data_IF_865368567538
#
_entry.id   IF_865368567538
#
_cell.length_a   1.000
_cell.length_b   1.000
_cell.length_c   1.000
_cell.angle_alpha   90.00
_cell.angle_beta   90.00
_cell.angle_gamma   90.00
#
_symmetry.space_group_name_H-M   'P 1'
#
loop_
_entity.id
_entity.type
_entity.pdbx_description
1 polymer ?
#
# COMPACT_ATOMS: atom_id res chain seq x y z
N UNK A 1 -5.79 54.97 1.91
CA UNK A 1 -4.82 54.16 2.58
C UNK A 1 -5.33 53.37 2.76
N UNK A 2 -6.63 52.87 3.41
CA UNK A 2 -7.11 51.82 3.62
C UNK A 2 -7.37 50.39 2.87
N UNK A 3 -8.10 50.70 0.99
CA UNK A 3 -8.67 50.59 0.20
C UNK A 3 -7.29 49.06 -0.53
N UNK A 4 -5.94 50.24 -0.54
CA UNK A 4 -4.68 49.47 -0.59
C UNK A 4 -3.95 48.48 -0.15
N UNK A 5 -4.38 48.65 1.33
CA UNK A 5 -4.08 47.21 2.41
C UNK A 5 -4.89 46.03 2.25
N UNK A 6 -6.23 46.46 2.19
CA UNK A 6 -7.44 45.23 1.75
C UNK A 6 -7.10 44.83 0.43
N UNK A 7 -6.85 45.31 -0.57
CA UNK A 7 -6.02 44.21 -2.19
C UNK A 7 -4.74 43.88 -1.51
N UNK A 8 -3.86 44.19 -1.35
CA UNK A 8 -2.76 43.35 -0.66
C UNK A 8 -2.83 42.39 0.01
N UNK A 9 -3.90 42.35 1.01
CA UNK A 9 -4.15 41.13 1.78
C UNK A 9 -5.11 39.94 1.08
N UNK A 10 -5.95 40.73 0.17
CA UNK A 10 -6.27 39.86 -1.27
C UNK A 10 -5.43 38.91 -1.98
N UNK A 11 -4.88 39.64 -2.65
CA UNK A 11 -3.66 39.02 -3.19
C UNK A 11 -2.95 38.12 -2.44
N UNK A 12 -2.03 37.72 -1.36
CA UNK A 12 -1.65 37.20 -0.95
C UNK A 12 -2.36 35.91 -0.17
N UNK A 13 -3.51 35.98 -0.19
CA UNK A 13 -4.46 34.88 -0.12
C UNK A 13 -5.08 34.11 -0.78
N UNK A 14 -4.85 34.70 -2.49
CA UNK A 14 -4.40 33.93 -3.99
C UNK A 14 -3.45 33.15 -3.89
N UNK A 15 -2.25 33.58 -3.19
CA UNK A 15 -1.02 33.09 -3.35
C UNK A 15 -0.53 31.68 -2.87
N UNK A 16 -1.25 31.77 -1.65
CA UNK A 16 -1.22 30.16 -0.47
C UNK A 16 -1.72 29.27 -1.07
N UNK A 17 -3.12 28.90 -2.17
CA UNK A 17 -3.20 28.51 -2.82
C UNK A 17 -3.01 27.37 -4.13
N UNK A 18 -1.80 27.65 -4.46
CA UNK A 18 -0.70 27.24 -5.22
C UNK A 18 0.07 25.69 -4.19
N UNK A 19 -0.88 25.12 -3.77
CA UNK A 19 -0.75 23.72 -3.38
C UNK A 19 -0.24 22.80 -4.42
N UNK A 20 0.63 22.35 -4.62
CA UNK A 20 0.81 21.27 -5.63
C UNK A 20 -0.34 20.10 -5.90
N UNK A 21 -0.87 20.74 -6.96
CA UNK A 21 -2.36 19.70 -7.24
C UNK A 21 -1.52 17.89 -7.46
N UNK A 22 -1.76 16.93 -6.94
CA UNK A 22 -1.46 16.00 -7.39
C UNK A 22 -1.62 15.29 -8.31
N UNK A 23 -1.02 14.27 -8.91
CA UNK A 23 -0.81 14.16 -10.14
C UNK A 23 -2.37 13.41 -10.20
N UNK A 24 -3.19 13.69 -11.19
CA UNK A 24 -4.24 12.87 -11.31
C UNK A 24 -3.96 11.40 -12.11
N UNK A 25 -3.57 10.51 -11.58
CA UNK A 25 -3.62 9.36 -11.86
C UNK A 25 -4.28 8.45 -11.51
N UNK A 26 -4.84 7.99 -12.09
CA UNK A 26 -5.63 6.91 -12.08
C UNK A 26 -5.56 5.69 -11.33
N UNK A 27 -6.42 4.54 -9.94
CA UNK A 27 -5.56 3.36 -9.90
C UNK A 27 -5.71 2.48 -10.69
N UNK A 28 -4.75 2.13 -10.72
CA UNK A 28 -3.70 0.81 -11.62
C UNK A 28 -4.51 -0.25 -11.06
N UNK A 29 -5.03 -0.93 -12.04
CA UNK A 29 -5.54 -2.88 -11.33
C UNK A 29 -4.31 -3.39 -11.24
N UNK A 30 -4.15 -4.50 -10.57
CA UNK A 30 -3.40 -5.26 -9.80
C UNK A 30 -4.27 -6.83 -9.94
N UNK A 31 -3.84 -7.87 -10.10
CA UNK A 31 -3.69 -9.57 -10.47
C UNK A 31 -2.65 -10.15 -8.92
N UNK A 32 -3.06 -10.54 -8.67
CA UNK A 32 -2.48 -11.84 -8.00
C UNK A 32 -1.83 -12.82 -9.10
N UNK A 33 -0.76 -13.12 -8.85
CA UNK A 33 0.31 -14.08 -9.48
C UNK A 33 0.52 -15.36 -8.71
N UNK A 34 0.75 -15.06 -7.61
CA UNK A 34 1.32 -16.40 -6.66
C UNK A 34 1.84 -16.21 -5.59
N UNK A 35 2.55 -16.98 -4.90
CA UNK A 35 3.59 -16.86 -3.74
C UNK A 35 4.76 -17.27 -3.94
N UNK A 36 5.90 -16.74 -3.29
CA UNK A 36 7.24 -17.82 -3.64
C UNK A 36 7.71 -17.68 -2.86
N UNK A 37 8.58 -18.38 -2.33
CA UNK A 37 9.43 -18.14 -0.87
C UNK A 37 10.78 -19.02 -1.36
N UNK A 38 11.58 -17.26 -1.24
CA UNK A 38 13.43 -17.46 -1.44
C UNK A 38 13.90 -17.63 -0.21
N UNK A 39 15.34 -18.02 -0.71
CA UNK A 39 16.35 -18.71 0.00
C UNK A 39 16.51 -17.81 1.59
N UNK A 40 16.00 -16.46 1.64
CA UNK A 40 15.80 -15.75 2.80
C UNK A 40 15.04 -15.91 3.82
N UNK A 41 13.91 -16.98 3.32
CA UNK A 41 12.91 -17.73 3.88
C UNK A 41 11.68 -16.62 3.96
N UNK A 42 11.68 -15.52 3.66
CA UNK A 42 10.64 -14.85 3.20
C UNK A 42 9.74 -14.95 2.32
N UNK A 43 8.55 -14.86 2.56
CA UNK A 43 6.94 -15.28 1.94
C UNK A 43 6.76 -14.02 0.51
N UNK A 44 7.10 -13.91 -0.40
CA UNK A 44 6.92 -12.73 -1.52
C UNK A 44 5.75 -13.10 -2.06
N UNK A 45 4.53 -11.99 -2.25
CA UNK A 45 3.78 -12.15 -3.34
C UNK A 45 4.13 -11.54 -4.55
N UNK A 46 3.37 -12.18 -5.39
CA UNK A 46 4.01 -11.07 -7.16
C UNK A 46 2.53 -11.29 -7.39
N UNK A 47 2.79 -9.91 -8.01
CA UNK A 47 1.79 -8.93 -8.66
C UNK A 47 2.09 -8.37 -10.05
N UNK A 48 0.71 -8.35 -10.96
CA UNK A 48 0.93 -8.31 -12.30
C UNK A 48 0.22 -6.99 -12.33
N UNK A 49 0.45 -5.89 -12.74
CA UNK A 49 -0.19 -4.32 -13.16
C UNK A 49 -0.57 -4.05 -13.99
N UNK A 50 -1.30 -3.63 -14.77
CA UNK A 50 -2.10 -2.76 -15.84
C UNK A 50 -1.32 -1.94 -16.51
N UNK A 51 -0.52 -0.96 -15.28
CA UNK A 51 -0.02 0.25 -15.30
C UNK A 51 1.38 0.33 -14.85
N UNK A 52 2.51 0.98 -14.91
CA UNK A 52 3.98 0.95 -14.80
C UNK A 52 4.22 1.70 -13.04
N UNK A 53 3.56 0.94 -12.33
CA UNK A 53 3.94 1.69 -11.22
C UNK A 53 5.08 2.37 -10.30
N UNK A 54 6.06 2.30 -11.08
CA UNK A 54 7.58 2.67 -10.94
C UNK A 54 7.31 3.78 -11.66
N UNK A 55 6.96 4.03 -12.69
CA UNK A 55 6.61 5.26 -13.02
C UNK A 55 6.04 6.17 -12.59
N UNK A 56 5.20 5.93 -11.75
CA UNK A 56 4.18 6.55 -10.69
C UNK A 56 4.78 6.68 -9.69
N UNK A 57 5.72 6.15 -8.48
CA UNK A 57 6.45 5.56 -7.72
C UNK A 57 7.58 7.30 -8.24
N UNK A 58 8.26 7.38 -8.67
CA UNK A 58 9.42 7.72 -9.58
C UNK A 58 8.63 9.56 -9.07
N UNK A 59 7.23 9.73 -9.55
CA UNK A 59 6.74 11.13 -9.20
C UNK A 59 6.60 11.26 -8.26
N UNK A 60 6.23 10.57 -6.94
CA UNK A 60 6.69 10.89 -5.20
C UNK A 60 8.20 11.03 -5.00
N UNK A 61 8.50 10.33 -5.84
CA UNK A 61 10.50 9.81 -4.77
C UNK A 61 10.62 11.45 -5.33
N UNK A 62 10.31 12.39 -6.34
CA UNK A 62 11.11 13.92 -6.22
C UNK A 62 10.46 14.65 -5.27
N UNK A 63 9.52 14.06 -4.39
CA UNK A 63 8.73 14.95 -2.83
C UNK A 63 9.31 14.30 -1.95
N UNK A 64 10.17 13.41 -1.52
CA UNK A 64 10.46 13.06 -0.30
C UNK A 64 9.20 11.98 0.51
N UNK A 65 8.94 10.95 -1.43
CA UNK A 65 7.62 10.53 -0.46
C UNK A 65 8.80 9.02 0.30
N UNK A 66 7.46 8.12 0.78
CA UNK A 66 7.60 6.97 1.72
C UNK A 66 7.80 6.20 0.62
N UNK A 67 8.62 4.84 0.96
CA UNK A 67 8.51 3.64 -0.01
C UNK A 67 7.00 3.05 -0.24
N UNK A 68 7.04 2.90 -1.28
CA UNK A 68 5.52 2.24 -1.52
C UNK A 68 5.46 0.91 -1.33
N UNK A 69 4.05 0.70 -0.39
CA UNK A 69 3.60 -0.38 0.27
C UNK A 69 2.13 -0.58 -0.34
N UNK A 70 2.67 -2.26 -0.24
CA UNK A 70 1.64 -3.57 -0.40
C UNK A 70 1.11 -3.51 1.17
N UNK A 71 -0.04 -3.27 1.44
CA UNK A 71 -0.64 -3.59 2.58
C UNK A 71 -1.80 -4.31 2.43
N UNK A 72 -2.12 -5.07 3.37
CA UNK A 72 -3.38 -6.81 3.21
C UNK A 72 -3.82 -6.38 4.20
N UNK A 73 -5.34 -6.23 4.60
CA UNK A 73 -6.28 -6.51 5.94
C UNK A 73 -6.42 -8.02 6.17
N UNK A 74 -6.22 -8.68 7.75
CA UNK A 74 -6.28 -9.82 7.97
C UNK A 74 -7.95 -9.87 8.77
N UNK A 75 -8.69 -8.82 8.62
CA UNK A 75 -9.99 -8.76 9.97
C UNK A 75 -10.82 -7.94 8.67
N UNK A 76 -11.28 -8.49 7.97
CA UNK A 76 -12.30 -7.94 7.04
C UNK A 76 -12.74 -6.32 6.99
N UNK A 77 -11.55 -5.74 7.53
CA UNK A 77 -11.56 -4.16 7.53
C UNK A 77 -10.84 -3.91 5.53
N UNK A 78 -12.25 -2.98 5.65
CA UNK A 78 -11.83 -2.11 3.69
C UNK A 78 -10.92 -1.02 3.86
N UNK A 79 -11.23 -0.38 4.93
CA UNK A 79 -10.53 0.78 4.89
C UNK A 79 -8.82 0.82 4.90
N UNK A 80 -8.45 0.69 3.84
CA UNK A 80 -7.16 1.55 3.52
C UNK A 80 -6.18 2.71 3.55
N UNK A 81 -7.05 3.94 3.96
CA UNK A 81 -6.67 5.21 4.25
C UNK A 81 -5.36 5.57 5.24
N UNK A 82 -4.22 5.87 4.82
CA UNK A 82 -3.27 6.04 5.45
C UNK A 82 -3.34 6.41 6.93
N UNK A 83 -4.61 7.38 7.09
CA UNK A 83 -4.61 7.88 8.51
C UNK A 83 -5.69 6.34 8.85
N UNK A 84 -5.83 5.83 8.58
CA UNK A 84 -6.54 4.37 9.39
C UNK A 84 -6.06 3.13 9.92
N UNK A 85 -6.24 3.11 11.12
CA UNK A 85 -5.57 1.94 11.82
C UNK A 85 -5.87 0.72 11.31
N UNK A 86 -5.55 0.04 10.88
CA UNK A 86 -6.16 -1.55 10.38
C UNK A 86 -5.61 -2.51 11.61
N UNK A 87 -6.27 -3.20 12.34
CA UNK A 87 -5.84 -3.76 13.42
C UNK A 87 -5.08 -4.89 13.48
N UNK A 88 -5.98 -5.59 12.37
CA UNK A 88 -4.34 -7.21 11.86
C UNK A 88 -3.99 -6.68 10.30
N UNK A 89 -2.89 -6.91 9.80
CA UNK A 89 -2.75 -6.77 8.45
C UNK A 89 -1.16 -7.32 8.08
N UNK A 90 -1.32 -7.36 6.93
CA UNK A 90 0.44 -8.19 6.22
C UNK A 90 0.33 -6.74 5.62
N UNK A 91 2.26 -5.97 5.59
CA UNK A 91 2.44 -5.04 5.29
C UNK A 91 4.08 -5.86 4.51
N UNK A 92 4.13 -4.95 3.33
CA UNK A 92 5.48 -5.30 2.62
C UNK A 92 5.88 -4.60 1.77
N UNK A 93 7.45 -3.97 1.49
CA UNK A 93 7.65 -2.98 0.53
C UNK A 93 7.22 -3.84 -1.04
N UNK A 94 6.93 -3.01 -2.21
CA UNK A 94 6.90 -3.20 -3.66
C UNK A 94 7.84 -2.66 -3.94
N UNK A 95 8.37 -4.02 -4.57
CA UNK A 95 9.97 -3.98 -5.76
C UNK A 95 9.34 -4.32 -7.04
N UNK A 96 10.07 -3.41 -7.65
CA UNK A 96 9.57 -3.83 -9.42
C UNK A 96 10.51 -5.41 -9.64
N UNK A 97 9.83 -6.09 -10.32
CA UNK A 97 10.35 -7.62 -10.51
C UNK A 97 11.20 -6.98 -11.89
N UNK A 98 12.87 -7.14 -11.36
CA UNK A 98 13.29 -7.20 -12.69
C UNK A 98 13.16 -8.45 -13.95
N UNK A 99 12.64 -9.35 -13.45
CA UNK A 99 12.22 -10.86 -14.40
C UNK A 99 12.13 -9.84 -15.81
N UNK A 100 12.30 -10.35 -16.93
CA UNK A 100 11.41 -10.27 -18.54
C UNK A 100 10.56 -10.48 -18.52
N UNK A 101 9.49 -10.17 -18.51
CA UNK A 101 8.35 -10.48 -18.86
C UNK A 101 7.99 -9.96 -20.81
N UNK A 102 7.70 -10.96 -21.20
CA UNK A 102 6.60 -10.71 -22.66
C UNK A 102 5.56 -10.15 -23.10
N UNK A 103 5.38 -9.88 -21.97
CA UNK A 103 3.46 -9.64 -22.13
C UNK A 103 3.06 -8.44 -21.89
N UNK A 104 3.46 -7.11 -22.01
CA UNK A 104 2.95 -5.84 -22.06
C UNK A 104 2.90 -5.62 -20.83
N UNK A 105 2.72 -6.31 -19.85
CA UNK A 105 2.07 -5.91 -18.23
C UNK A 105 3.57 -5.97 -17.62
N UNK A 106 3.16 -5.41 -15.91
CA UNK A 106 4.69 -4.73 -15.24
C UNK A 106 4.30 -5.68 -14.02
N UNK A 107 5.27 -6.33 -13.62
CA UNK A 107 5.80 -6.87 -12.45
C UNK A 107 6.32 -6.43 -11.49
N UNK A 108 5.28 -6.95 -10.33
CA UNK A 108 5.91 -6.45 -8.93
C UNK A 108 5.83 -7.66 -7.85
N UNK A 109 6.82 -7.08 -6.82
CA UNK A 109 6.71 -8.05 -5.36
C UNK A 109 7.16 -7.18 -4.72
N UNK A 110 6.16 -8.28 -3.23
CA UNK A 110 6.61 -7.94 -2.06
C UNK A 110 6.59 -8.62 -0.95
N UNK A 111 7.42 -8.73 -0.22
CA UNK A 111 7.65 -9.42 1.13
C UNK A 111 6.82 -8.40 2.13
N UNK A 112 5.66 -10.38 2.28
CA UNK A 112 4.82 -9.88 3.11
C UNK A 112 5.35 -10.16 5.20
N UNK A 113 5.52 -9.29 5.71
CA UNK A 113 5.35 -9.30 7.39
C UNK A 113 3.84 -8.59 7.74
N UNK A 114 3.47 -10.21 8.80
CA UNK A 114 2.21 -10.25 9.34
C UNK A 114 1.88 -9.46 10.67
N UNK A 115 0.96 -8.78 11.09
CA UNK A 115 1.35 -7.94 12.43
C UNK A 115 -0.20 -7.37 13.14
N UNK A 116 -0.03 -7.89 14.28
CA UNK A 116 -1.44 -6.95 14.90
C UNK A 116 -1.17 -6.17 15.75
N UNK A 117 -2.20 -5.23 15.71
CA UNK A 117 -2.20 -3.86 16.83
C UNK A 117 -3.06 -4.64 18.08
N UNK A 118 -2.43 -4.77 19.11
CA UNK A 118 -3.01 -4.86 20.51
C UNK A 118 -3.72 -3.32 21.23
N UNK A 119 -5.35 -3.37 21.71
CA UNK A 119 -5.79 -2.48 22.09
C UNK A 119 -5.10 -1.97 23.31
N UNK A 120 -4.44 -1.17 23.38
CA UNK A 120 -3.98 -0.15 24.80
C UNK A 120 -3.49 1.38 24.42
N UNK A 121 -3.48 1.74 25.32
CA UNK A 121 -3.63 3.34 25.54
C UNK A 121 -2.45 3.98 23.70
N UNK A 122 -1.46 3.38 23.90
CA UNK A 122 -0.52 3.16 23.16
C UNK A 122 -0.76 1.97 21.84
N UNK A 123 -1.54 2.66 20.92
CA UNK A 123 -0.99 1.33 20.10
C UNK A 123 0.24 0.45 19.60
N UNK A 124 0.67 -0.44 19.88
CA UNK A 124 1.73 -1.44 19.69
C UNK A 124 1.73 -2.16 18.61
N UNK A 125 2.28 -2.13 17.41
CA UNK A 125 2.00 -3.37 16.28
C UNK A 125 3.19 -4.44 16.52
N UNK A 126 2.45 -5.61 17.17
CA UNK A 126 2.61 -6.69 17.43
C UNK A 126 3.20 -7.99 16.10
N UNK A 127 4.39 -8.44 16.43
CA UNK A 127 4.26 -9.49 14.94
C UNK A 127 3.71 -10.44 15.11
N UNK A 128 3.07 -10.92 14.17
CA UNK A 128 2.40 -12.17 13.80
C UNK A 128 3.61 -13.27 13.66
N UNK A 129 4.19 -13.94 14.28
CA UNK A 129 5.32 -15.36 13.97
C UNK A 129 4.52 -16.73 14.19
N UNK A 130 3.08 -16.37 14.49
CA UNK A 130 2.74 -17.97 14.42
C UNK A 130 1.77 -18.09 13.58
N UNK A 131 1.94 -19.00 12.30
CA UNK A 131 0.92 -19.89 11.37
C UNK A 131 -0.19 -20.13 12.12
N UNK A 132 -0.84 -20.56 13.11
CA UNK A 132 -2.03 -20.96 14.25
C UNK A 132 -2.59 -19.72 14.30
N UNK A 133 -2.01 -18.42 14.88
CA UNK A 133 -3.01 -17.26 14.94
C UNK A 133 -3.42 -16.92 13.41
N UNK A 134 -2.22 -16.81 12.64
CA UNK A 134 -3.03 -16.42 11.30
C UNK A 134 -3.84 -17.31 10.57
N UNK A 135 -4.02 -18.31 10.77
CA UNK A 135 -4.97 -19.37 10.24
C UNK A 135 -6.87 -19.19 11.19
N UNK A 136 -6.23 -18.46 12.14
CA UNK A 136 -7.37 -18.13 13.19
C UNK A 136 -7.82 -16.44 12.72
N UNK A 137 -7.10 -15.76 12.47
CA UNK A 137 -7.44 -14.79 11.99
C UNK A 137 -7.99 -14.74 10.58
N UNK A 138 -7.58 -15.37 9.88
CA UNK A 138 -7.99 -15.99 8.14
C UNK A 138 -9.55 -16.95 8.40
N UNK A 139 -9.77 -17.45 9.08
CA UNK A 139 -10.84 -18.62 9.06
C UNK A 139 -12.12 -17.55 8.49
N UNK A 140 -12.88 -18.35 8.11
CA UNK A 140 -13.76 -17.90 7.05
C UNK A 140 -13.73 -17.04 6.22
N UNK A 141 -12.43 -16.42 6.13
CA UNK A 141 -11.90 -15.60 4.28
C UNK A 141 -11.90 -16.28 3.37
N UNK A 142 -12.67 -16.51 2.44
CA UNK A 142 -11.83 -16.68 1.02
C UNK A 142 -10.59 -16.39 0.53
N UNK A 143 -10.60 -14.89 0.49
CA UNK A 143 -9.35 -13.93 0.08
C UNK A 143 -9.70 -12.79 0.87
N UNK A 144 -7.81 -11.90 0.65
CA UNK A 144 -7.61 -10.78 1.83
C UNK A 144 -7.52 -10.34 0.81
N UNK A 145 -7.96 -8.71 1.36
CA UNK A 145 -8.23 -7.70 0.39
C UNK A 145 -6.66 -6.94 0.65
N UNK A 146 -6.28 -6.78 -0.53
CA UNK A 146 -4.66 -5.84 -0.47
C UNK A 146 -4.93 -4.79 -1.39
N UNK A 147 -3.88 -3.37 -0.73
CA UNK A 147 -3.55 -2.33 -1.74
C UNK A 147 -2.54 -1.98 -2.06
N UNK A 148 -2.01 -1.15 -2.55
CA UNK A 148 -0.35 -0.67 -2.72
C UNK A 148 -0.85 0.88 -2.59
N UNK A 149 -0.40 1.70 -1.67
CA UNK A 149 0.06 2.92 -1.63
C UNK A 149 1.16 3.68 -1.54
N UNK A 150 1.27 4.66 -1.68
CA UNK A 150 2.13 5.61 -1.83
C UNK A 150 2.02 7.13 -1.25
N UNK A 151 2.76 7.40 -0.61
CA UNK A 151 2.71 9.05 0.21
C UNK A 151 4.01 9.64 -0.31
N UNK A 152 3.28 11.17 -0.11
CA UNK A 152 4.79 12.06 -0.65
C UNK A 152 4.59 13.12 0.25
N UNK A 153 5.21 14.23 1.26
CA UNK A 153 4.87 15.61 1.93
C UNK A 153 4.41 16.46 1.17
N UNK A 154 3.03 16.94 1.11
CA UNK A 154 2.37 17.66 0.23
C UNK A 154 1.32 17.00 -0.50
N UNK A 155 1.36 16.13 -1.28
CA UNK A 155 0.77 15.12 -2.06
C UNK A 155 -0.37 14.30 -1.65
N UNK A 156 -1.62 13.95 -2.18
CA UNK A 156 -2.50 13.47 -1.92
C UNK A 156 -1.84 11.95 -1.83
N UNK A 157 -2.24 10.76 -1.04
CA UNK A 157 -1.67 8.93 -1.20
C UNK A 157 -2.52 8.89 -2.71
N UNK A 158 -1.46 8.30 -3.21
CA UNK A 158 -1.84 7.53 -4.29
C UNK A 158 -2.08 5.89 -4.33
N UNK A 159 -3.34 5.29 -4.27
CA UNK A 159 -3.81 4.43 -3.90
C UNK A 159 -4.39 3.61 -5.56
N UNK A 160 -3.92 1.85 -5.47
CA UNK A 160 -4.24 0.94 -6.53
C UNK A 160 -5.86 0.94 -6.45
N UNK A 161 -6.60 0.04 -7.27
CA UNK A 161 -7.64 -0.73 -6.87
C UNK A 161 -6.86 -1.93 -6.06
N UNK A 162 -8.37 -2.50 -5.24
CA UNK A 162 -8.01 -3.78 -4.19
C UNK A 162 -8.15 -4.85 -5.38
N UNK A 163 -6.77 -5.22 -4.47
CA UNK A 163 -6.48 -6.91 -5.39
C UNK A 163 -6.98 -8.27 -3.94
N UNK A 164 -7.14 -8.88 -4.19
CA UNK A 164 -7.55 -10.34 -3.72
C UNK A 164 -7.20 -11.46 -3.46
N UNK A 165 -5.90 -11.57 -2.66
CA UNK A 165 -5.29 -12.83 -2.58
C UNK A 165 -5.79 -13.83 -2.10
N UNK A 166 -6.02 -15.05 -2.79
CA UNK A 166 -6.59 -16.41 -2.04
C UNK A 166 -5.90 -16.24 -0.72
N UNK A 167 -6.82 -16.94 0.58
CA UNK A 167 -6.21 -17.01 2.05
C UNK A 167 -5.99 -18.63 1.64
N UNK A 168 -6.78 -19.78 0.69
CA UNK A 168 -5.96 -20.97 0.71
C UNK A 168 -4.53 -21.10 0.64
N UNK A 169 -4.46 -20.09 -0.25
CA UNK A 169 -2.76 -20.51 -1.04
C UNK A 169 -2.03 -19.47 0.04
N UNK A 170 -1.92 -18.55 0.81
CA UNK A 170 -1.50 -18.10 1.48
C UNK A 170 -1.05 -19.39 3.12
N UNK A 171 -2.14 -20.04 3.45
CA UNK A 171 -2.12 -20.62 4.43
C UNK A 171 -0.92 -22.06 4.20
N UNK A 172 -1.58 -22.56 2.89
CA UNK A 172 -0.19 -23.52 2.51
C UNK A 172 0.78 -22.99 2.12
N UNK A 173 1.80 -21.62 2.00
CA UNK A 173 3.40 -21.60 2.36
C UNK A 173 3.64 -21.16 3.38
N UNK A 174 2.78 -20.73 4.06
CA UNK A 174 2.68 -20.90 6.07
C UNK A 174 3.17 -21.72 6.55
N UNK A 175 2.46 -22.86 6.22
CA UNK A 175 2.90 -24.54 6.81
C UNK A 175 4.40 -25.34 6.03
N UNK A 176 4.85 -24.60 4.91
CA UNK A 176 6.15 -24.85 4.40
C UNK A 176 7.56 -24.32 4.77
#
# INVERSE_FOLDING_TARGET
>A
MIKLKKLLIFATALICSACARPPNIPPASLTFKGFERREDSLLYVTLESDQNLSKVFNLYEKKNQNTPKLVCTLNHDKNFDVNHTIKARGVGLLEADATPHNTGKFYFRSSLSFNATEEREVPIPTSITSGAVLENLLAGQQSIPCQVYITAYGFKAYYTNTVYIPTAELITHLKK
#
